data_IF_690097690631
#
_entry.id   IF_690097690631
#
_cell.length_a   1.000
_cell.length_b   1.000
_cell.length_c   1.000
_cell.angle_alpha   90.00
_cell.angle_beta   90.00
_cell.angle_gamma   90.00
#
_symmetry.space_group_name_H-M   'P 1'
#
loop_
_entity.id
_entity.type
_entity.pdbx_description
1 polymer ?
#
# COMPACT_ATOMS: atom_id res chain seq x y z
N UNK A 1 31.02 11.39 21.69
CA UNK A 1 29.66 12.69 21.59
C UNK A 1 30.31 13.61 20.63
N UNK A 2 31.62 13.84 19.65
CA UNK A 2 31.85 14.91 18.95
C UNK A 2 31.34 14.86 17.90
N UNK A 3 30.65 14.21 16.89
CA UNK A 3 30.12 14.07 15.71
C UNK A 3 28.50 14.78 15.51
N UNK A 4 27.72 14.97 16.12
CA UNK A 4 26.47 15.53 16.07
C UNK A 4 26.57 16.93 16.42
N UNK A 5 27.60 17.35 16.87
CA UNK A 5 27.94 19.13 16.88
C UNK A 5 28.23 19.89 14.83
N UNK A 6 28.97 18.81 14.76
CA UNK A 6 29.74 19.08 13.66
C UNK A 6 27.92 18.73 12.36
N UNK A 7 27.62 17.40 12.20
CA UNK A 7 26.56 17.37 11.21
C UNK A 7 25.57 18.73 11.54
N UNK A 8 25.13 19.03 12.31
CA UNK A 8 24.09 20.77 12.66
C UNK A 8 24.90 21.96 11.95
N UNK A 9 26.00 22.12 12.39
CA UNK A 9 26.96 23.21 11.37
C UNK A 9 27.22 23.13 9.76
N UNK A 10 26.79 22.07 9.54
CA UNK A 10 27.07 21.69 8.23
C UNK A 10 25.22 21.41 7.21
N UNK A 11 24.57 21.70 8.27
CA UNK A 11 23.05 21.49 7.76
C UNK A 11 22.59 20.22 6.88
N UNK A 12 23.45 18.89 7.89
CA UNK A 12 23.29 17.37 7.11
C UNK A 12 22.15 17.18 8.30
N UNK A 13 21.56 16.29 7.95
CA UNK A 13 20.54 15.42 8.26
C UNK A 13 20.65 13.97 8.26
N UNK A 14 20.79 12.90 9.60
CA UNK A 14 20.69 12.11 9.51
C UNK A 14 18.85 11.25 8.73
N UNK A 15 19.02 10.33 7.80
CA UNK A 15 18.02 9.94 7.00
C UNK A 15 18.25 8.58 6.90
N UNK A 16 17.10 7.50 7.29
CA UNK A 16 17.00 6.47 6.84
C UNK A 16 16.62 6.29 5.62
N UNK A 17 17.22 5.63 3.98
CA UNK A 17 16.79 5.58 2.84
C UNK A 17 15.94 5.04 3.10
N UNK A 18 14.08 4.81 1.88
CA UNK A 18 13.33 3.96 2.00
C UNK A 18 13.84 3.14 0.76
N UNK A 19 13.61 1.90 0.65
CA UNK A 19 13.33 0.89 -0.56
C UNK A 19 13.15 1.56 -1.62
N UNK A 20 13.86 1.67 -2.49
CA UNK A 20 13.15 2.11 -4.13
C UNK A 20 13.26 1.04 -4.92
N UNK A 21 13.11 0.23 -5.71
CA UNK A 21 13.11 -0.73 -6.51
C UNK A 21 13.40 0.06 -7.97
N UNK A 22 14.38 -1.07 -8.62
CA UNK A 22 15.41 -0.33 -9.63
C UNK A 22 14.10 0.49 -10.85
N UNK A 23 13.34 -0.40 -10.84
CA UNK A 23 12.36 0.06 -12.08
C UNK A 23 11.48 1.42 -11.79
N UNK A 24 11.33 1.69 -10.77
CA UNK A 24 10.53 3.13 -9.87
C UNK A 24 11.92 4.52 -10.03
N UNK A 25 13.47 3.47 -10.26
CA UNK A 25 14.12 4.23 -10.13
C UNK A 25 14.19 4.88 -11.59
N UNK A 26 14.14 4.15 -12.45
CA UNK A 26 14.33 4.09 -13.94
C UNK A 26 13.39 5.47 -14.40
N UNK A 27 12.16 5.19 -13.85
CA UNK A 27 10.54 5.56 -14.14
C UNK A 27 11.09 7.17 -13.67
N UNK A 28 11.56 7.21 -13.03
CA UNK A 28 11.84 8.64 -11.90
C UNK A 28 12.61 9.87 -12.72
N UNK A 29 13.01 9.20 -13.78
CA UNK A 29 13.78 10.41 -14.71
C UNK A 29 12.77 11.38 -14.93
N UNK A 30 12.97 12.45 -15.53
CA UNK A 30 12.29 13.63 -15.70
C UNK A 30 12.14 13.39 -17.31
N UNK A 31 12.65 12.94 -17.89
CA UNK A 31 12.15 12.90 -19.75
C UNK A 31 10.98 11.62 -19.85
N UNK A 32 11.16 10.36 -18.84
CA UNK A 32 9.89 9.62 -18.73
C UNK A 32 8.86 10.15 -18.21
N UNK A 33 9.49 10.90 -17.00
CA UNK A 33 7.83 11.37 -16.31
C UNK A 33 6.86 12.31 -17.61
N UNK A 34 8.32 13.27 -18.47
CA UNK A 34 7.74 13.69 -18.96
C UNK A 34 6.88 13.46 -20.62
N UNK A 35 7.39 12.47 -20.97
CA UNK A 35 6.65 11.59 -21.91
C UNK A 35 5.41 11.04 -21.17
N UNK A 36 5.00 10.39 -20.08
CA UNK A 36 4.08 9.90 -19.84
C UNK A 36 3.05 10.44 -19.34
N UNK A 37 2.88 12.26 -18.86
CA UNK A 37 2.21 13.32 -18.85
C UNK A 37 1.76 13.62 -20.06
N UNK A 38 2.33 13.75 -21.28
CA UNK A 38 2.48 14.26 -22.78
C UNK A 38 1.44 12.83 -23.02
N UNK A 39 1.26 11.89 -22.85
CA UNK A 39 0.69 10.66 -23.65
C UNK A 39 -0.62 10.81 -22.37
N UNK A 40 -1.13 10.85 -21.44
CA UNK A 40 -1.96 11.00 -20.53
C UNK A 40 -3.04 12.50 -20.83
N UNK A 41 -2.46 13.67 -21.26
CA UNK A 41 -3.28 14.63 -22.01
C UNK A 41 -3.67 14.36 -23.27
N UNK A 42 -2.93 13.65 -24.33
CA UNK A 42 -3.79 13.17 -25.26
C UNK A 42 -4.58 12.36 -25.25
N UNK A 43 -4.05 11.33 -24.51
CA UNK A 43 -5.48 10.25 -24.04
C UNK A 43 -6.76 10.99 -23.67
N UNK A 44 -6.00 11.99 -22.43
CA UNK A 44 -7.49 12.76 -22.02
C UNK A 44 -8.37 13.76 -22.54
N UNK A 45 -7.62 14.23 -23.77
CA UNK A 45 -8.56 14.78 -24.77
C UNK A 45 -9.15 14.11 -25.96
N UNK A 46 -8.15 13.13 -26.03
CA UNK A 46 -8.69 12.12 -27.28
C UNK A 46 -10.39 11.80 -27.15
N UNK A 47 -10.63 11.45 -25.22
CA UNK A 47 -11.49 10.43 -25.10
C UNK A 47 -12.84 11.55 -24.24
N UNK A 48 -12.52 12.67 -24.92
CA UNK A 48 -13.16 13.86 -23.72
C UNK A 48 -13.16 14.03 -22.51
N UNK A 49 -12.07 13.48 -21.53
CA UNK A 49 -12.35 13.07 -20.08
C UNK A 49 -11.80 14.31 -19.58
N UNK A 50 -11.06 15.25 -20.27
CA UNK A 50 -10.13 16.37 -19.50
C UNK A 50 -11.05 17.29 -18.55
N UNK A 51 -12.16 17.04 -18.54
CA UNK A 51 -13.29 18.03 -17.64
C UNK A 51 -14.22 17.02 -17.07
N UNK A 52 -13.74 15.85 -16.75
CA UNK A 52 -14.90 14.37 -16.33
C UNK A 52 -14.04 13.76 -15.68
N UNK A 53 -13.63 13.86 -13.99
CA UNK A 53 -12.87 13.58 -12.46
C UNK A 53 -13.43 12.18 -12.50
N UNK A 54 -15.06 12.51 -12.38
CA UNK A 54 -15.43 11.21 -12.14
C UNK A 54 -15.58 10.02 -13.34
N UNK A 55 -15.31 9.97 -14.36
CA UNK A 55 -14.73 9.25 -15.00
C UNK A 55 -13.92 8.48 -15.15
N UNK A 56 -12.47 9.19 -14.05
CA UNK A 56 -11.25 8.93 -14.46
C UNK A 56 -11.38 7.99 -12.83
N UNK A 57 -11.34 6.79 -13.10
CA UNK A 57 -10.89 5.79 -11.83
C UNK A 57 -9.18 5.56 -11.81
N UNK A 58 -8.91 5.55 -10.33
CA UNK A 58 -7.84 4.61 -9.87
C UNK A 58 -8.05 3.68 -9.14
N UNK A 59 -7.75 2.59 -9.34
CA UNK A 59 -7.58 1.06 -8.33
C UNK A 59 -6.03 0.99 -8.25
N UNK A 60 -5.93 0.47 -6.68
CA UNK A 60 -4.96 -0.01 -6.14
C UNK A 60 -5.46 -0.92 -5.40
N UNK A 61 -3.97 -2.03 -5.47
CA UNK A 61 -3.89 -2.84 -4.03
C UNK A 61 -3.70 -2.70 -3.03
N UNK A 62 -4.04 -3.34 -1.91
CA UNK A 62 -3.38 -2.48 -0.60
C UNK A 62 -3.56 -4.72 0.23
N UNK A 63 -2.30 -4.84 0.78
CA UNK A 63 -2.33 -6.24 1.12
C UNK A 63 -1.85 -5.76 2.59
N UNK A 64 -3.17 -5.58 3.73
CA UNK A 64 -2.89 -6.12 5.12
C UNK A 64 -2.92 -6.89 5.60
N UNK A 65 -2.16 -7.20 6.71
CA UNK A 65 -1.70 -7.98 7.21
C UNK A 65 -2.28 -7.69 9.22
N UNK A 66 -2.88 -8.86 9.49
CA UNK A 66 -3.27 -8.87 10.98
C UNK A 66 -2.63 -9.15 11.91
N UNK A 67 -0.95 -9.19 11.55
CA UNK A 67 0.27 -9.16 12.59
C UNK A 67 0.59 -7.80 12.86
N UNK A 68 0.23 -7.90 14.10
CA UNK A 68 1.16 -6.74 14.48
C UNK A 68 2.80 -6.29 14.16
N UNK A 69 3.08 -5.65 13.74
CA UNK A 69 4.61 -5.56 14.21
C UNK A 69 4.55 -5.01 15.62
N UNK A 70 5.52 -5.88 16.34
CA UNK A 70 6.23 -5.23 17.37
C UNK A 70 6.75 -3.90 17.41
N UNK A 71 6.54 -3.09 18.78
CA UNK A 71 6.91 -2.09 19.00
C UNK A 71 8.30 -2.28 19.47
N UNK A 72 9.17 -1.40 19.36
CA UNK A 72 10.42 -1.26 19.88
C UNK A 72 9.91 -0.49 21.60
N UNK A 73 10.86 -1.47 22.78
CA UNK A 73 10.90 -1.62 24.10
C UNK A 73 12.08 -1.48 24.31
N UNK A 74 11.77 -0.94 25.84
CA UNK A 74 13.06 -0.38 26.49
C UNK A 74 13.31 -1.67 27.23
N UNK A 75 14.36 -2.32 27.55
CA UNK A 75 14.74 -4.05 28.92
C UNK A 75 16.12 -3.63 28.77
N UNK A 76 16.31 -4.95 29.90
CA UNK A 76 17.66 -4.56 30.80
C UNK A 76 18.74 -5.32 29.66
N UNK A 77 19.43 -4.62 30.26
CA UNK A 77 21.31 -5.57 29.15
C UNK A 77 21.19 -6.58 29.24
N UNK A 78 20.75 -7.01 29.82
CA UNK A 78 21.04 -8.79 30.15
C UNK A 78 20.08 -9.27 29.63
N UNK A 79 19.09 -9.14 28.92
CA UNK A 79 17.80 -9.67 28.82
C UNK A 79 18.00 -9.88 26.91
N UNK A 80 18.24 -11.21 26.79
CA UNK A 80 18.23 -11.38 25.48
C UNK A 80 16.82 -12.05 24.55
N UNK A 81 16.28 -12.56 25.38
CA UNK A 81 15.00 -13.20 24.82
C UNK A 81 13.55 -12.10 25.42
N UNK A 82 12.74 -11.84 24.35
CA UNK A 82 11.69 -10.66 24.90
C UNK A 82 10.59 -10.61 24.39
N UNK A 83 9.27 -11.33 24.09
CA UNK A 83 8.88 -11.77 23.33
C UNK A 83 6.67 -10.69 23.18
N UNK A 84 6.65 -10.37 22.18
CA UNK A 84 5.11 -9.91 22.51
C UNK A 84 4.46 -10.76 21.96
N UNK A 85 3.44 -10.78 22.80
CA UNK A 85 1.76 -11.80 22.45
C UNK A 85 1.37 -11.15 21.51
N UNK A 86 0.97 -12.18 20.27
CA UNK A 86 0.39 -11.01 18.81
C UNK A 86 -0.18 -12.76 18.62
N UNK A 87 -1.48 -12.42 17.32
CA UNK A 87 -2.33 -13.47 16.67
C UNK A 87 -1.86 -14.71 16.04
N UNK A 88 -0.63 -14.41 15.28
CA UNK A 88 0.35 -15.02 14.74
C UNK A 88 1.89 -14.79 14.35
N UNK A 89 2.82 -16.21 14.70
CA UNK A 89 3.60 -16.02 14.35
C UNK A 89 4.19 -15.15 12.43
N UNK A 90 3.30 -15.90 12.06
CA UNK A 90 3.73 -15.12 10.83
C UNK A 90 1.73 -14.60 10.15
N UNK A 91 1.92 -13.82 9.32
CA UNK A 91 0.64 -12.87 9.10
C UNK A 91 0.27 -13.46 7.65
N UNK A 92 -1.63 -13.95 7.56
CA UNK A 92 -1.39 -14.29 5.84
C UNK A 92 -1.97 -12.53 5.86
N UNK A 93 -1.66 -12.29 4.23
CA UNK A 93 -1.99 -10.80 3.38
C UNK A 93 -3.07 -10.96 3.30
N UNK A 94 -4.27 -10.50 3.98
CA UNK A 94 -5.91 -10.08 2.94
C UNK A 94 -5.18 -9.04 1.84
N UNK A 95 -5.77 -9.29 0.46
CA UNK A 95 -5.39 -8.69 -0.92
C UNK A 95 -7.21 -7.39 -0.56
N UNK A 96 -6.86 -5.90 -0.71
CA UNK A 96 -8.03 -4.96 -0.99
C UNK A 96 -7.66 -4.37 -2.41
N UNK A 97 -8.47 -4.47 -2.70
CA UNK A 97 -8.57 -3.62 -4.31
C UNK A 97 -9.41 -3.40 -3.95
N UNK A 98 -8.98 -1.51 -3.79
CA UNK A 98 -10.00 -0.12 -3.52
C UNK A 98 -10.22 0.71 -5.00
N UNK A 99 -11.02 1.62 -5.09
CA UNK A 99 -11.27 1.94 -6.29
C UNK A 99 -11.58 3.58 -6.03
N UNK A 100 -11.10 4.55 -6.60
CA UNK A 100 -11.71 6.35 -6.04
C UNK A 100 -11.61 6.90 -7.48
N UNK A 101 -12.40 8.00 -7.52
CA UNK A 101 -11.98 9.16 -8.93
C UNK A 101 -11.61 10.23 -7.75
N UNK A 102 -11.20 11.13 -9.42
CA UNK A 102 -11.40 12.29 -8.69
C UNK A 102 -12.04 13.47 -7.73
N UNK A 103 -13.53 12.88 -8.32
CA UNK A 103 -14.91 13.47 -7.49
C UNK A 103 -15.40 12.83 -6.46
N UNK A 104 -13.86 12.39 -5.87
CA UNK A 104 -14.71 11.28 -4.53
C UNK A 104 -15.62 10.73 -4.87
N UNK A 105 -16.18 9.73 -5.85
CA UNK A 105 -16.62 8.32 -5.57
C UNK A 105 -15.90 7.30 -5.48
N UNK A 106 -16.21 6.44 -4.61
CA UNK A 106 -15.21 5.08 -4.42
C UNK A 106 -16.57 4.00 -5.23
N UNK A 107 -16.16 3.26 -5.28
CA UNK A 107 -16.55 1.63 -5.34
C UNK A 107 -16.30 0.81 -4.57
N UNK A 108 -17.46 0.54 -3.59
CA UNK A 108 -17.02 -0.72 -2.39
C UNK A 108 -16.17 -1.79 -2.98
N UNK A 109 -14.95 -1.81 -2.36
CA UNK A 109 -13.43 -2.22 -2.05
C UNK A 109 -13.79 -3.96 -2.46
N UNK A 110 -13.40 -4.78 -3.10
CA UNK A 110 -13.11 -6.03 -3.04
C UNK A 110 -12.18 -7.02 -2.37
N UNK A 111 -12.47 -7.20 -1.50
CA UNK A 111 -11.23 -7.92 0.06
C UNK A 111 -11.19 -9.60 -0.01
N UNK A 112 -10.48 -9.94 -0.39
CA UNK A 112 -10.04 -11.46 -1.11
C UNK A 112 -8.89 -12.51 0.31
N UNK A 113 -9.82 -13.03 0.76
CA UNK A 113 -9.07 -14.03 1.91
C UNK A 113 -8.39 -14.72 1.04
N UNK A 114 -7.23 -15.24 1.52
CA UNK A 114 -6.47 -15.89 1.39
C UNK A 114 -7.54 -17.85 2.62
N UNK A 115 -7.80 -18.86 1.22
CA UNK A 115 -8.58 -20.09 1.64
C UNK A 115 -9.50 -20.16 0.48
N UNK A 116 -9.75 -21.07 0.88
CA UNK A 116 -11.04 -22.11 -0.41
C UNK A 116 -12.31 -22.13 0.41
N UNK A 117 -12.41 -21.82 1.50
CA UNK A 117 -13.62 -22.39 2.02
C UNK A 117 -14.46 -20.43 2.77
N UNK A 118 -15.43 -20.24 1.88
CA UNK A 118 -16.32 -19.24 2.24
C UNK A 118 -17.11 -19.40 3.04
N UNK A 119 -17.12 -17.88 4.33
CA UNK A 119 -17.74 -18.55 5.70
C UNK A 119 -18.47 -16.88 5.47
N UNK A 120 -19.94 -16.78 5.94
CA UNK A 120 -20.39 -15.63 5.97
C UNK A 120 -19.72 -14.46 6.82
N UNK A 121 -18.90 -14.94 7.97
CA UNK A 121 -18.13 -14.08 8.92
C UNK A 121 -17.20 -13.34 8.72
N UNK A 122 -16.39 -14.02 7.30
CA UNK A 122 -15.65 -12.84 6.41
C UNK A 122 -15.82 -11.65 6.12
N UNK A 123 -17.44 -11.73 5.57
CA UNK A 123 -17.91 -10.14 5.48
C UNK A 123 -18.31 -9.22 6.50
N UNK A 124 -18.82 -10.05 7.71
CA UNK A 124 -18.68 -9.33 8.83
C UNK A 124 -18.34 -8.10 9.16
N UNK A 125 -19.12 -6.88 9.70
CA UNK A 125 -18.16 -5.53 9.73
C UNK A 125 -17.76 -4.71 8.24
N UNK A 126 -17.89 -5.32 7.14
CA UNK A 126 -17.37 -5.30 6.19
C UNK A 126 -17.78 -3.84 5.46
N UNK A 127 -17.46 -2.53 4.73
CA UNK A 127 -17.79 -1.83 4.25
C UNK A 127 -19.43 -2.03 3.50
N UNK A 128 -20.37 -1.47 3.83
CA UNK A 128 -21.29 -1.61 2.98
C UNK A 128 -21.58 -1.93 0.95
N UNK A 129 -22.13 -3.20 1.05
CA UNK A 129 -21.76 -3.17 -0.64
C UNK A 129 -20.43 -3.60 -0.77
N UNK A 130 -19.86 -4.25 0.27
CA UNK A 130 -18.19 -4.69 -0.21
C UNK A 130 -18.22 -6.04 -0.60
N UNK A 131 -17.82 -6.47 -1.89
CA UNK A 131 -17.52 -7.62 -2.45
C UNK A 131 -15.87 -8.58 -1.49
N UNK A 132 -16.50 -9.75 -1.09
CA UNK A 132 -15.34 -10.32 -0.30
C UNK A 132 -15.67 -11.44 -1.14
N UNK A 133 -14.56 -12.15 -1.28
CA UNK A 133 -13.88 -13.53 -2.05
C UNK A 133 -12.64 -14.06 -1.71
N UNK A 134 -12.47 -15.33 -1.58
CA UNK A 134 -11.60 -16.58 -1.18
C UNK A 134 -10.60 -16.76 -2.95
N UNK A 135 -9.58 -16.84 -2.40
CA UNK A 135 -8.22 -17.14 -3.50
C UNK A 135 -7.27 -18.15 -2.44
N UNK A 136 -6.87 -19.47 -3.62
CA UNK A 136 -6.29 -20.43 -2.38
C UNK A 136 -4.96 -19.61 -2.01
N UNK A 137 -4.55 -18.62 -2.54
CA UNK A 137 -3.40 -18.03 -2.56
C UNK A 137 -3.37 -16.49 -1.68
N UNK A 138 -4.83 -16.21 -1.69
CA UNK A 138 -5.03 -14.70 -1.40
C UNK A 138 -4.72 -13.96 -1.87
N UNK A 139 -4.34 -13.65 -3.63
CA UNK A 139 -4.33 -12.50 -4.45
C UNK A 139 -5.37 -13.22 -5.79
N UNK A 140 -5.68 -11.83 -6.40
CA UNK A 140 -6.49 -11.65 -7.30
C UNK A 140 -6.08 -12.90 -8.57
N UNK A 141 -6.49 -13.47 -9.23
CA UNK A 141 -6.36 -14.56 -10.03
C UNK A 141 -6.74 -15.50 -11.13
N UNK A 142 -7.33 -14.45 -11.40
CA UNK A 142 -7.67 -14.09 -13.06
C UNK A 142 -8.62 -12.90 -13.44
N UNK A 143 -8.42 -12.37 -14.67
CA UNK A 143 -8.80 -11.42 -15.41
C UNK A 143 -10.23 -11.20 -15.21
#
# INVERSE_FOLDING_TARGET
>A
MRSYREFLNLRLSLRTPDNLSSGRAICSNLAIKADFYEKLEETLVAYNLMNCPERIWNCDETGPMYVNKASKIGTKIDKKYVYNRTYAEKGTTTTVLAYVNAAENFIPPLVIFKGVRNTPELSNGSLPNSLTRLSQKGWINAD
#
